data_IF_893012717950
#
_entry.id   IF_893012717950
#
_cell.length_a   1.000
_cell.length_b   1.000
_cell.length_c   1.000
_cell.angle_alpha   90.00
_cell.angle_beta   90.00
_cell.angle_gamma   90.00
#
_symmetry.space_group_name_H-M   'P 1'
#
loop_
_entity.id
_entity.type
_entity.pdbx_description
1 polymer ?
#
# COMPACT_ATOMS: atom_id res chain seq x y z
N UNK A 1 -2.54 2.51 12.28
CA UNK A 1 -3.70 3.15 11.78
C UNK A 1 -4.61 2.97 12.78
N UNK A 2 -5.02 4.92 13.09
CA UNK A 2 -6.03 5.29 13.56
C UNK A 2 -7.73 4.46 13.33
N UNK A 3 -8.42 4.04 14.24
CA UNK A 3 -9.49 3.71 14.31
C UNK A 3 -10.31 4.25 13.09
N UNK A 4 -10.60 5.23 13.53
CA UNK A 4 -11.10 6.74 13.25
C UNK A 4 -10.98 6.49 10.78
N UNK A 5 -9.90 6.26 11.22
CA UNK A 5 -9.07 5.63 9.36
C UNK A 5 -9.30 4.08 8.99
N UNK A 6 -10.40 3.50 9.30
CA UNK A 6 -10.06 2.44 9.00
C UNK A 6 -11.84 2.56 8.52
N UNK A 7 -11.95 1.12 7.49
CA UNK A 7 -12.78 0.79 6.54
C UNK A 7 -12.80 -0.39 6.77
N UNK A 8 -14.24 -1.07 7.30
CA UNK A 8 -14.54 -2.64 7.84
C UNK A 8 -13.77 -2.55 8.83
N UNK A 9 -13.42 -4.38 8.79
CA UNK A 9 -12.81 -5.08 9.72
C UNK A 9 -12.22 -6.61 9.62
N UNK A 10 -11.53 -6.90 10.15
CA UNK A 10 -11.01 -8.07 9.82
C UNK A 10 -12.02 -9.29 9.96
N UNK A 11 -13.18 -9.16 10.89
CA UNK A 11 -14.31 -10.21 10.81
C UNK A 11 -15.35 -9.87 10.07
N UNK A 12 -15.15 -8.77 9.53
CA UNK A 12 -16.19 -8.04 8.67
C UNK A 12 -15.90 -7.37 7.56
N UNK A 13 -15.13 -8.11 6.60
CA UNK A 13 -14.37 -7.02 5.09
C UNK A 13 -15.69 -6.20 4.39
N UNK A 14 -15.11 -5.60 3.45
CA UNK A 14 -16.21 -5.16 2.94
C UNK A 14 -16.26 -6.62 1.49
N UNK A 15 -17.17 -6.86 1.16
CA UNK A 15 -17.60 -8.10 -0.12
C UNK A 15 -17.96 -7.06 -0.97
N UNK A 16 -18.82 -5.84 -1.14
CA UNK A 16 -19.44 -5.30 -2.08
C UNK A 16 -19.01 -4.51 -3.51
N UNK A 17 -17.35 -5.37 -3.58
CA UNK A 17 -16.40 -5.01 -4.58
C UNK A 17 -16.83 -5.47 -5.62
N UNK A 18 -17.21 -6.26 -6.09
CA UNK A 18 -18.08 -6.96 -7.33
C UNK A 18 -18.82 -6.21 -8.04
N UNK A 19 -19.91 -5.37 -7.03
CA UNK A 19 -20.65 -4.82 -7.65
C UNK A 19 -20.32 -3.46 -8.22
N UNK A 20 -20.17 -3.42 -9.10
CA UNK A 20 -19.90 -1.75 -10.37
C UNK A 20 -20.04 -0.64 -9.59
N UNK A 21 -19.00 0.21 -9.02
CA UNK A 21 -19.06 1.26 -8.61
C UNK A 21 -18.57 1.28 -7.30
N UNK A 22 -18.18 0.67 -6.19
CA UNK A 22 -17.45 0.56 -4.91
C UNK A 22 -16.22 0.30 -4.84
N UNK A 23 -15.13 -0.24 -5.71
CA UNK A 23 -13.69 -0.29 -5.78
C UNK A 23 -13.09 1.33 -5.81
N UNK A 24 -13.58 2.01 -6.66
CA UNK A 24 -13.42 3.90 -6.97
C UNK A 24 -13.53 4.58 -5.45
N UNK A 25 -14.81 4.08 -5.30
CA UNK A 25 -15.47 4.84 -4.08
C UNK A 25 -14.90 4.77 -2.84
N UNK A 26 -14.60 3.58 -2.80
CA UNK A 26 -13.40 3.26 -1.24
C UNK A 26 -11.70 4.28 -1.32
N UNK A 27 -11.58 4.13 -2.41
CA UNK A 27 -10.14 4.84 -2.68
C UNK A 27 -10.42 6.27 -2.68
N UNK A 28 -11.78 6.80 -2.97
CA UNK A 28 -12.02 8.26 -2.37
C UNK A 28 -12.53 8.56 -0.94
N UNK A 29 -13.02 7.52 -0.34
CA UNK A 29 -12.98 7.42 1.07
C UNK A 29 -11.78 7.87 1.94
N UNK A 30 -10.94 6.61 1.34
CA UNK A 30 -9.75 6.50 2.21
C UNK A 30 -9.28 7.84 1.73
N UNK A 31 -9.18 8.28 1.15
CA UNK A 31 -8.55 9.65 0.34
C UNK A 31 -9.06 11.21 1.43
N UNK A 32 -10.47 11.22 1.64
CA UNK A 32 -11.37 11.74 2.80
C UNK A 32 -10.64 11.43 4.09
N UNK A 33 -10.57 10.93 4.23
CA UNK A 33 -9.74 10.14 5.90
C UNK A 33 -8.82 10.89 5.88
N UNK A 34 -7.45 10.97 5.11
CA UNK A 34 -6.53 11.32 5.36
C UNK A 34 -6.41 13.09 4.93
N UNK A 35 -7.29 13.55 4.11
CA UNK A 35 -7.86 14.76 4.52
C UNK A 35 -8.53 15.31 5.74
N UNK A 36 -9.30 14.71 6.59
CA UNK A 36 -9.89 15.22 7.39
C UNK A 36 -8.93 14.94 8.43
N UNK A 37 -7.90 14.07 8.51
CA UNK A 37 -6.69 14.12 9.09
C UNK A 37 -5.38 15.46 9.06
N UNK A 38 -5.53 15.94 8.44
CA UNK A 38 -4.97 16.88 7.77
C UNK A 38 -3.12 16.36 6.71
N UNK A 39 -3.75 15.23 6.46
CA UNK A 39 -2.59 14.69 5.90
C UNK A 39 -2.10 15.48 4.30
N UNK A 40 -0.75 15.48 4.32
CA UNK A 40 -0.48 16.07 2.70
C UNK A 40 -0.58 15.51 1.33
N UNK A 41 -1.54 15.81 0.51
CA UNK A 41 -2.43 15.43 -0.43
C UNK A 41 -0.37 14.73 -1.58
N UNK A 42 -0.02 15.57 -1.70
CA UNK A 42 1.26 15.04 -2.53
C UNK A 42 2.10 13.56 -1.77
N UNK A 43 2.45 13.10 -2.77
CA UNK A 43 2.66 11.78 -2.41
C UNK A 43 2.37 10.70 -0.92
N UNK A 44 1.21 10.69 -1.64
CA UNK A 44 0.40 9.22 -1.10
C UNK A 44 0.22 8.48 -1.77
N UNK A 45 0.88 7.03 -1.42
CA UNK A 45 0.16 6.04 -1.46
C UNK A 45 -0.89 4.91 -1.52
N UNK A 46 -0.56 3.90 -2.13
CA UNK A 46 -1.55 2.81 -1.67
C UNK A 46 -1.25 1.59 -2.42
N UNK A 47 -1.80 0.25 -1.60
CA UNK A 47 -0.82 -0.74 -1.99
C UNK A 47 -2.04 -1.62 -2.10
N UNK A 48 -2.81 -2.21 -3.24
CA UNK A 48 -3.13 -3.01 -3.41
C UNK A 48 -3.07 -3.93 -3.94
N UNK A 49 -3.57 -5.17 -3.85
CA UNK A 49 -3.74 -6.64 -4.42
C UNK A 49 -4.02 -6.76 -5.78
N UNK A 50 -3.76 -7.26 -6.82
CA UNK A 50 -4.07 -7.53 -8.18
C UNK A 50 -5.41 -7.58 -8.61
N UNK A 51 -6.24 -8.20 -7.83
CA UNK A 51 -7.72 -8.59 -7.75
C UNK A 51 -8.32 -7.35 -7.90
N UNK A 52 -8.27 -6.30 -6.65
CA UNK A 52 -8.87 -5.40 -6.41
C UNK A 52 -8.10 -3.93 -7.24
N UNK A 53 -7.55 -3.91 -8.24
CA UNK A 53 -6.88 -3.34 -9.41
C UNK A 53 -8.16 -3.91 -10.35
N UNK A 54 -8.39 -4.74 -10.62
CA UNK A 54 -9.31 -5.63 -11.32
C UNK A 54 -10.52 -4.91 -11.55
N UNK A 55 -10.62 -4.78 -10.19
CA UNK A 55 -12.45 -4.68 -9.75
C UNK A 55 -12.02 -2.70 -10.34
N UNK A 56 -11.02 -1.90 -9.98
CA UNK A 56 -11.22 -0.52 -10.22
C UNK A 56 -11.49 -0.58 -11.50
N UNK A 57 -10.77 -1.11 -12.77
CA UNK A 57 -10.59 -1.19 -14.02
C UNK A 57 -12.04 -1.46 -14.67
N UNK A 58 -12.36 -2.05 -14.23
CA UNK A 58 -14.23 -2.66 -14.05
C UNK A 58 -15.77 -1.49 -13.67
N UNK A 59 -14.89 -0.80 -12.70
CA UNK A 59 -15.82 0.66 -11.81
C UNK A 59 -16.36 1.19 -13.04
N UNK A 60 -17.66 1.42 -13.55
CA UNK A 60 -17.87 2.40 -14.16
C UNK A 60 -18.04 3.84 -13.88
N UNK A 61 -17.69 4.43 -12.63
CA UNK A 61 -17.56 5.50 -12.52
C UNK A 61 -15.85 5.63 -12.71
N UNK A 62 -14.90 4.79 -12.16
CA UNK A 62 -13.41 5.07 -12.76
C UNK A 62 -13.84 4.96 -14.97
N UNK A 63 -14.18 4.47 -15.35
CA UNK A 63 -14.61 4.58 -16.52
C UNK A 63 -14.81 5.94 -16.93
N UNK A 64 -16.07 6.25 -16.73
CA UNK A 64 -17.42 7.71 -16.57
C UNK A 64 -16.08 8.79 -16.81
N UNK A 65 -15.20 9.17 -15.50
CA UNK A 65 -14.31 9.99 -15.44
C UNK A 65 -13.33 10.11 -16.24
N UNK A 66 -12.72 8.80 -16.87
CA UNK A 66 -11.96 8.82 -17.55
C UNK A 66 -11.62 8.64 -19.00
N UNK A 67 -12.49 9.40 -19.64
CA UNK A 67 -11.43 10.11 -20.84
C UNK A 67 -10.26 10.63 -20.40
N UNK A 68 -10.50 11.36 -19.18
CA UNK A 68 -9.48 11.46 -18.60
C UNK A 68 -8.52 10.16 -17.59
N UNK A 69 -9.00 9.54 -17.36
CA UNK A 69 -8.35 8.21 -16.26
C UNK A 69 -7.64 7.03 -16.99
N UNK A 70 -8.05 7.29 -18.24
CA UNK A 70 -6.77 6.19 -19.53
C UNK A 70 -5.53 7.32 -19.87
N UNK A 71 -5.76 8.18 -19.44
CA UNK A 71 -4.56 9.04 -19.59
C UNK A 71 -3.96 9.24 -18.16
N UNK A 72 -4.33 9.02 -16.94
CA UNK A 72 -3.74 9.02 -15.81
C UNK A 72 -3.33 7.49 -15.55
N UNK A 73 -3.70 6.71 -15.73
CA UNK A 73 -3.18 5.42 -16.12
C UNK A 73 -2.22 5.64 -16.78
N UNK A 74 -1.99 5.79 -17.91
CA UNK A 74 -1.35 5.78 -18.55
C UNK A 74 0.02 6.62 -18.62
N UNK A 75 -0.28 7.67 -17.91
CA UNK A 75 0.36 9.07 -17.53
C UNK A 75 1.58 8.40 -15.96
N UNK A 76 0.49 7.86 -15.42
CA UNK A 76 1.22 6.71 -14.46
C UNK A 76 2.63 5.98 -14.84
N UNK A 77 2.71 5.45 -16.20
CA UNK A 77 3.52 4.50 -16.45
C UNK A 77 4.57 5.65 -17.92
N UNK A 78 3.73 6.95 -17.91
CA UNK A 78 4.88 7.34 -18.96
C UNK A 78 6.17 8.49 -18.45
N UNK A 79 6.36 8.41 -17.29
CA UNK A 79 7.38 9.08 -16.77
C UNK A 79 8.68 8.64 -16.48
N UNK A 80 8.62 7.64 -17.82
CA UNK A 80 10.31 7.29 -18.51
C UNK A 80 11.18 6.51 -17.49
N UNK A 81 10.56 5.81 -16.21
CA UNK A 81 11.08 5.41 -15.25
C UNK A 81 10.74 4.07 -15.47
N UNK A 82 12.06 3.59 -16.20
CA UNK A 82 12.48 2.20 -16.64
C UNK A 82 12.61 1.53 -15.07
N UNK A 83 11.73 1.03 -14.72
CA UNK A 83 12.35 0.39 -13.61
C UNK A 83 11.33 -0.03 -12.03
N UNK A 84 9.70 0.45 -12.42
CA UNK A 84 8.85 0.44 -11.51
C UNK A 84 7.38 -0.51 -12.13
N UNK A 85 7.74 -2.07 -12.30
CA UNK A 85 6.93 -2.40 -12.56
C UNK A 85 5.54 -2.72 -11.84
N UNK A 86 5.64 -2.17 -10.61
CA UNK A 86 4.46 -2.15 -9.06
C UNK A 86 3.64 -0.79 -9.23
N UNK A 87 4.08 0.46 -9.91
CA UNK A 87 3.59 1.37 -9.82
C UNK A 87 2.55 1.24 -11.03
N UNK A 88 1.37 1.31 -10.67
CA UNK A 88 0.41 1.31 -11.79
C UNK A 88 -0.52 2.70 -12.52
N UNK A 89 -0.04 3.78 -11.85
CA UNK A 89 -0.80 4.95 -12.06
C UNK A 89 -0.78 5.87 -10.52
N UNK A 90 -1.73 7.14 -10.85
CA UNK A 90 -2.08 7.68 -9.49
C UNK A 90 -3.79 7.82 -9.77
N UNK A 91 -4.34 7.48 -8.92
CA UNK A 91 -6.02 6.75 -8.97
C UNK A 91 -6.63 8.29 -7.71
N UNK A 92 -7.16 8.73 -7.82
CA UNK A 92 -7.90 9.47 -6.53
C UNK A 92 -6.94 10.20 -5.51
N UNK A 93 -6.20 10.57 -6.18
CA UNK A 93 -4.71 11.46 -5.21
C UNK A 93 -3.85 10.45 -4.77
N UNK A 94 -3.80 8.96 -5.54
CA UNK A 94 -3.01 8.22 -4.76
C UNK A 94 -1.90 7.29 -5.87
N UNK A 95 -0.51 7.37 -5.49
CA UNK A 95 0.38 6.97 -6.43
C UNK A 95 -0.09 5.32 -5.62
N UNK A 96 -0.79 4.54 -6.80
CA UNK A 96 -0.79 3.25 -7.04
C UNK A 96 -0.25 2.31 -7.11
N UNK A 97 0.23 1.28 -6.13
CA UNK A 97 1.20 0.05 -5.85
C UNK A 97 0.35 -1.34 -5.86
N UNK A 98 0.89 -1.92 -6.76
CA UNK A 98 0.02 -3.43 -6.90
C UNK A 98 1.29 -4.36 -6.01
N UNK A 99 0.86 -5.18 -5.45
CA UNK A 99 1.42 -6.08 -5.16
C UNK A 99 0.78 -7.39 -4.41
N UNK A 100 1.07 -8.28 -4.75
CA UNK A 100 0.76 -10.20 -4.16
C UNK A 100 0.76 -10.10 -2.75
N UNK A 101 2.02 -9.59 -2.10
CA UNK A 101 2.67 -9.60 -0.85
C UNK A 101 1.18 -8.96 0.31
N UNK A 102 0.06 -8.06 0.17
CA UNK A 102 -0.50 -7.55 0.80
C UNK A 102 -1.35 -8.59 1.73
N UNK A 103 -1.44 -7.94 2.92
CA UNK A 103 -0.75 -8.67 4.33
C UNK A 103 -2.94 -9.37 4.12
N UNK A 104 -3.38 -10.74 4.24
CA UNK A 104 -4.61 -10.94 4.37
C UNK A 104 -4.62 -11.83 6.09
N UNK A 105 -5.81 -11.53 6.67
CA UNK A 105 -6.09 -12.34 8.19
C UNK A 105 -7.70 -13.13 7.37
N UNK A 106 -7.37 -14.24 8.22
CA UNK A 106 -8.61 -15.49 8.32
C UNK A 106 -9.16 -14.99 9.63
N UNK A 107 -10.09 -14.48 9.69
CA UNK A 107 -10.94 -14.27 10.90
C UNK A 107 -12.72 -14.28 10.87
N UNK A 108 -13.14 -15.50 11.81
CA UNK A 108 -14.48 -15.84 11.54
C UNK A 108 -14.80 -16.57 10.31
N UNK A 109 -14.04 -17.51 9.51
CA UNK A 109 -14.10 -17.69 8.53
C UNK A 109 -14.33 -16.50 7.36
N UNK A 110 -14.38 -15.57 7.36
CA UNK A 110 -13.99 -14.18 6.42
C UNK A 110 -12.57 -14.17 6.60
N UNK A 111 -11.70 -14.48 4.87
CA UNK A 111 -10.47 -13.93 4.56
C UNK A 111 -10.39 -11.97 4.14
N UNK A 112 -9.84 -11.38 4.67
CA UNK A 112 -9.95 -10.14 4.50
C UNK A 112 -8.47 -9.70 4.20
N UNK A 113 -7.94 -8.77 3.16
CA UNK A 113 -7.09 -8.15 2.85
C UNK A 113 -6.83 -6.76 3.76
N UNK A 114 -5.54 -6.30 3.98
CA UNK A 114 -5.51 -5.26 4.56
C UNK A 114 -5.02 -4.03 3.38
N UNK A 115 -5.51 -3.04 2.65
CA UNK A 115 -5.15 -2.44 2.06
C UNK A 115 -5.06 -1.61 2.70
N UNK A 116 -3.47 -0.88 2.41
CA UNK A 116 -2.80 0.17 3.30
C UNK A 116 -2.76 1.42 2.43
N UNK A 117 -3.57 2.52 2.77
CA UNK A 117 -3.26 3.46 2.31
C UNK A 117 -2.67 4.69 3.33
N UNK A 118 -1.58 5.85 2.80
CA UNK A 118 -1.23 6.87 3.34
C UNK A 118 -0.27 7.66 2.92
N UNK A 119 0.37 8.10 3.73
CA UNK A 119 1.90 8.95 3.00
C UNK A 119 2.90 8.73 4.17
N UNK A 120 4.16 8.92 3.45
CA UNK A 120 5.22 8.61 4.08
C UNK A 120 5.59 9.11 5.14
N UNK A 121 4.99 10.32 5.61
CA UNK A 121 5.14 11.00 7.14
C UNK A 121 4.83 10.44 8.49
N UNK A 122 4.00 9.19 7.70
CA UNK A 122 2.92 8.76 8.78
C UNK A 122 4.31 7.22 9.59
N UNK A 123 5.69 7.40 8.73
CA UNK A 123 6.33 6.22 9.74
C UNK A 123 7.57 6.97 9.82
N UNK A 124 8.62 6.56 10.80
CA UNK A 124 10.43 6.84 10.55
C UNK A 124 10.64 5.59 10.59
N UNK A 125 11.83 5.21 9.83
CA UNK A 125 12.99 4.33 9.64
C UNK A 125 13.96 5.14 10.12
N UNK A 126 14.76 3.67 10.57
CA UNK A 126 16.04 4.15 10.83
C UNK A 126 17.20 3.19 11.07
N UNK A 127 18.23 3.37 10.38
CA UNK A 127 19.11 1.97 10.10
C UNK A 127 20.35 2.09 10.45
N UNK A 128 21.60 1.43 10.98
CA UNK A 128 22.67 1.72 11.06
C UNK A 128 23.47 0.37 10.85
N UNK A 129 24.64 0.30 9.92
CA UNK A 129 25.45 -0.60 9.82
C UNK A 129 26.77 -0.06 10.97
N UNK A 130 26.46 -0.90 12.17
CA UNK A 130 27.58 -0.93 13.31
C UNK A 130 28.63 -1.11 13.54
N UNK A 131 29.21 -2.37 12.59
CA UNK A 131 30.31 -3.05 12.73
C UNK A 131 30.63 -4.25 11.69
N UNK A 132 31.79 -3.83 11.14
CA UNK A 132 31.90 -5.14 9.90
C UNK A 132 33.15 -5.72 10.61
N UNK A 133 33.33 -6.45 10.61
CA UNK A 133 34.77 -7.34 10.84
C UNK A 133 34.98 -8.66 9.83
N UNK A 134 36.59 -8.76 9.65
CA UNK A 134 37.11 -9.84 8.99
C UNK A 134 37.41 -10.64 10.37
N UNK A 135 37.16 -11.73 10.12
CA UNK A 135 37.44 -13.08 10.97
C UNK A 135 37.95 -14.04 10.21
N UNK A 136 38.30 -14.83 11.07
CA UNK A 136 39.46 -16.37 10.51
C UNK A 136 38.08 -17.77 11.21
N UNK A 137 37.35 -18.21 10.59
CA UNK A 137 36.33 -19.34 10.92
C UNK A 137 37.70 -20.34 11.87
N UNK A 138 37.36 -21.15 13.18
CA UNK A 138 38.37 -22.22 13.40
C UNK A 138 38.01 -23.57 12.79
N UNK A 139 37.07 -23.45 11.92
CA UNK A 139 36.63 -25.44 11.74
C UNK A 139 37.18 -25.30 9.91
N UNK A 140 37.45 -23.94 9.05
CA UNK A 140 37.26 -23.83 7.78
C UNK A 140 38.60 -22.53 7.39
N UNK A 141 39.01 -23.09 6.57
CA UNK A 141 40.36 -23.10 5.41
C UNK A 141 39.66 -21.47 4.79
N UNK A 142 39.53 -20.49 5.51
CA UNK A 142 39.43 -19.19 4.75
C UNK A 142 38.99 -18.31 5.21
N UNK A 143 38.59 -17.02 4.73
CA UNK A 143 38.69 -15.64 5.65
C UNK A 143 36.79 -15.31 5.60
N UNK A 144 36.65 -14.97 6.49
CA UNK A 144 35.11 -14.50 6.39
C UNK A 144 34.87 -12.81 7.43
N UNK A 145 33.56 -12.61 6.47
CA UNK A 145 33.24 -11.32 7.42
C UNK A 145 31.97 -11.10 7.55
N UNK A 146 32.01 -10.72 8.74
CA UNK A 146 30.23 -10.74 9.78
C UNK A 146 30.12 -9.18 9.45
N UNK A 147 29.09 -8.90 9.17
CA UNK A 147 28.30 -7.40 9.66
C UNK A 147 27.12 -7.77 10.64
N UNK A 148 27.11 -6.40 11.34
CA UNK A 148 26.16 -6.39 12.31
C UNK A 148 25.14 -5.05 12.16
N UNK A 149 24.37 -5.27 11.50
CA UNK A 149 23.19 -4.33 10.74
C UNK A 149 21.91 -4.42 12.04
N UNK A 150 21.59 -2.66 12.72
CA UNK A 150 20.51 -2.67 13.25
C UNK A 150 19.69 -1.88 12.82
N UNK A 151 18.67 -2.37 12.87
CA UNK A 151 17.58 -1.03 11.69
C UNK A 151 15.73 -1.37 12.78
N UNK A 152 15.44 0.27 12.66
CA UNK A 152 14.27 -0.18 13.76
C UNK A 152 13.01 0.59 12.38
N UNK A 153 11.74 0.17 12.51
CA UNK A 153 10.92 1.29 12.27
C UNK A 153 9.37 1.35 13.30
N UNK A 154 9.13 2.47 13.13
CA UNK A 154 7.83 2.95 14.14
C UNK A 154 6.64 3.78 13.06
N UNK A 155 5.51 3.80 13.68
CA UNK A 155 4.43 4.09 13.11
C UNK A 155 4.67 5.53 13.82
N UNK A 156 5.09 6.54 13.78
CA UNK A 156 4.76 7.90 14.45
C UNK A 156 3.19 8.92 14.62
N UNK A 157 2.85 8.63 13.37
CA UNK A 157 1.82 9.49 12.58
C UNK A 157 0.50 8.48 12.27
N UNK A 158 -0.22 7.66 13.09
CA UNK A 158 -0.95 6.86 12.77
C UNK A 158 -1.96 7.31 11.74
N UNK A 159 -2.57 8.70 12.14
CA UNK A 159 -3.49 9.21 11.54
C UNK A 159 -3.20 9.78 10.06
N UNK A 160 -1.69 9.58 9.59
CA UNK A 160 -1.57 9.70 8.11
C UNK A 160 -1.53 8.29 7.35
N UNK A 161 -2.11 7.19 7.94
CA UNK A 161 -2.45 6.09 7.59
C UNK A 161 -3.91 6.04 7.37
N UNK A 162 -4.67 5.25 6.73
CA UNK A 162 -5.67 4.44 5.81
C UNK A 162 -5.89 3.13 5.38
N UNK A 163 -6.55 2.49 6.01
CA UNK A 163 -7.08 1.15 5.66
C UNK A 163 -8.15 0.65 5.71
N UNK A 164 -8.07 0.08 4.22
CA UNK A 164 -9.28 -0.87 3.96
C UNK A 164 -9.10 -2.58 4.30
N UNK A 165 -10.44 -3.00 5.06
CA UNK A 165 -10.34 -4.49 5.09
C UNK A 165 -11.46 -5.14 4.02
N UNK A 166 -10.54 -5.86 2.69
CA UNK A 166 -11.79 -6.20 1.76
C UNK A 166 -11.49 -7.44 1.57
N UNK A 167 -12.47 -8.15 0.92
CA UNK A 167 -12.97 -9.94 -0.07
C UNK A 167 -12.89 -9.27 -1.44
N UNK A 168 -12.23 -10.54 -1.85
CA UNK A 168 -12.57 -10.86 -3.32
C UNK A 168 -13.90 -11.35 -3.80
N UNK A 169 -15.14 -12.07 -2.74
CA UNK A 169 -16.23 -12.19 -3.27
C UNK A 169 -17.40 -11.69 -3.26
#
# INVERSE_FOLDING_TARGET
VASANTLGSSGAPKTDLATDKYAYNYLVTLSQYLDQSNTPRSGRFVIVPPWFFAYIRKDSNFLHATNAGDVLLRQGGADGAVGDDFKVGMIAGFDVWMSNNVPSLNNAGATSFQIIAGHPSAWSYAEQITEIEAYRPQLRFGDAVKGLHVYGACVTRPQSLAMLYANPT
#
